data_IF_198058881877
#
_entry.id   IF_198058881877
#
_cell.length_a   1.000
_cell.length_b   1.000
_cell.length_c   1.000
_cell.angle_alpha   90.00
_cell.angle_beta   90.00
_cell.angle_gamma   90.00
#
_symmetry.space_group_name_H-M   'P 1'
#
loop_
_entity.id
_entity.type
_entity.pdbx_description
1 polymer ?
#
# COMPACT_ATOMS: atom_id res chain seq x y z
N UNK A 1 6.91 2.11 -10.28
CA UNK A 1 5.65 1.28 -10.09
C UNK A 1 4.58 0.95 -8.71
N UNK A 2 4.09 1.77 -8.95
CA UNK A 2 3.35 1.35 -7.14
C UNK A 2 1.85 0.92 -7.23
N UNK A 3 1.46 0.03 -6.53
CA UNK A 3 0.46 -0.56 -6.32
C UNK A 3 -0.45 -0.71 -4.84
N UNK A 4 -1.36 0.47 -4.55
CA UNK A 4 -1.95 0.46 -3.33
C UNK A 4 -3.14 0.06 -3.03
N UNK A 5 -3.53 -0.66 -2.14
CA UNK A 5 -5.28 -1.17 -1.39
C UNK A 5 -5.40 -0.45 -0.88
N UNK A 6 -6.44 0.03 -0.66
CA UNK A 6 -7.43 1.14 0.72
C UNK A 6 -8.60 0.15 0.98
N UNK A 7 -8.77 0.33 2.29
CA UNK A 7 -10.39 -0.49 2.47
C UNK A 7 -11.16 0.73 3.61
N UNK A 8 -12.56 0.81 2.89
CA UNK A 8 -13.45 1.34 3.71
C UNK A 8 -13.02 2.98 3.55
N UNK A 9 -12.41 3.86 2.06
CA UNK A 9 -11.81 5.27 2.23
C UNK A 9 -13.12 5.60 1.50
N UNK A 10 -13.45 6.77 1.73
CA UNK A 10 -14.31 7.82 1.37
C UNK A 10 -14.66 8.22 -0.04
N UNK A 11 -15.06 9.25 -0.67
CA UNK A 11 -15.40 8.90 -2.03
C UNK A 11 -14.42 10.19 -2.31
N UNK A 12 -14.05 10.93 -1.29
CA UNK A 12 -12.96 12.33 -1.37
C UNK A 12 -11.67 12.03 -1.08
N UNK A 13 -11.58 10.49 -0.32
CA UNK A 13 -10.34 9.87 -0.37
C UNK A 13 -9.67 9.40 -1.68
N UNK A 14 -10.95 8.63 -2.07
CA UNK A 14 -10.56 8.17 -3.64
C UNK A 14 -10.39 9.06 -4.67
N UNK A 15 -11.18 10.33 -5.26
CA UNK A 15 -10.95 11.29 -5.96
C UNK A 15 -9.54 11.94 -5.90
N UNK A 16 -8.82 12.15 -4.34
CA UNK A 16 -7.44 12.47 -3.83
C UNK A 16 -6.32 11.63 -4.63
N UNK A 17 -6.86 10.69 -4.84
CA UNK A 17 -6.32 9.69 -4.66
C UNK A 17 -5.77 9.47 -6.35
N UNK A 18 -6.67 9.59 -7.21
CA UNK A 18 -7.03 9.30 -8.66
C UNK A 18 -6.54 10.45 -9.37
N UNK A 19 -5.66 11.88 -8.57
CA UNK A 19 -5.25 12.78 -9.13
C UNK A 19 -3.62 12.24 -9.57
N UNK A 20 -2.93 11.11 -9.02
CA UNK A 20 -1.92 10.35 -8.78
C UNK A 20 -2.02 8.91 -9.58
N UNK A 21 -2.91 8.22 -9.09
CA UNK A 21 -2.99 6.95 -9.58
C UNK A 21 -4.34 6.78 -10.20
N UNK A 22 -4.35 5.23 -10.99
CA UNK A 22 -5.42 5.22 -12.00
C UNK A 22 -6.04 3.92 -10.70
N UNK A 23 -7.45 3.92 -10.10
CA UNK A 23 -8.49 3.08 -9.83
C UNK A 23 -8.75 1.96 -10.85
N UNK A 24 -8.00 0.74 -10.60
CA UNK A 24 -8.00 -0.31 -11.55
C UNK A 24 -9.55 -1.48 -11.11
N UNK A 25 -9.74 -1.39 -9.63
CA UNK A 25 -11.15 -1.77 -8.89
C UNK A 25 -11.40 -1.00 -7.78
N UNK A 26 -12.52 -0.72 -6.92
CA UNK A 26 -12.91 -0.27 -5.87
C UNK A 26 -11.43 -0.39 -5.02
N UNK A 27 -11.33 0.34 -4.92
CA UNK A 27 -9.71 0.49 -3.58
C UNK A 27 -8.37 0.20 -4.11
N UNK A 28 -8.25 0.03 -5.49
CA UNK A 28 -7.37 -0.74 -5.86
C UNK A 28 -6.81 0.59 -7.13
N UNK A 29 -5.26 0.86 -6.60
CA UNK A 29 -5.05 1.82 -7.69
C UNK A 29 -3.75 1.54 -8.00
N UNK A 30 -3.27 1.69 -8.95
CA UNK A 30 -1.44 1.49 -9.75
C UNK A 30 -0.81 3.03 -10.22
N UNK A 31 0.02 3.29 -9.93
CA UNK A 31 0.40 4.67 -10.33
C UNK A 31 2.37 4.17 -10.73
N UNK A 32 2.66 5.34 -11.20
CA UNK A 32 4.08 5.51 -11.52
C UNK A 32 4.57 6.52 -10.82
N UNK A 33 5.05 6.69 -9.81
CA UNK A 33 5.82 8.27 -9.09
C UNK A 33 6.79 7.61 -8.57
N UNK A 34 7.49 8.79 -7.78
CA UNK A 34 9.12 8.98 -7.15
C UNK A 34 8.81 8.19 -6.10
N UNK A 35 10.04 7.70 -5.15
CA UNK A 35 10.25 7.74 -3.95
C UNK A 35 9.41 8.44 -3.00
N UNK A 36 10.02 9.44 -3.42
CA UNK A 36 9.86 11.15 -2.27
C UNK A 36 8.10 10.77 -2.29
N UNK A 37 7.56 10.75 -3.84
CA UNK A 37 5.70 11.07 -3.78
C UNK A 37 5.01 9.39 -3.16
N UNK A 38 5.66 8.32 -2.92
CA UNK A 38 5.30 7.35 -2.48
C UNK A 38 5.56 7.59 -0.94
N UNK A 39 6.40 7.88 -0.85
CA UNK A 39 6.70 7.74 1.10
C UNK A 39 5.38 9.21 1.05
N UNK A 40 5.53 9.79 1.14
CA UNK A 40 4.56 11.17 1.40
C UNK A 40 2.39 10.55 1.76
N UNK A 41 2.60 9.78 0.01
CA UNK A 41 1.21 9.65 -0.33
C UNK A 41 1.17 8.22 0.96
N UNK A 42 2.26 7.39 1.58
CA UNK A 42 1.96 6.07 2.37
C UNK A 42 2.05 6.96 3.72
N UNK A 43 3.01 8.15 4.40
CA UNK A 43 2.48 8.36 5.47
C UNK A 43 1.08 9.02 5.71
N UNK A 44 0.58 10.00 4.29
CA UNK A 44 -0.85 10.49 4.17
C UNK A 44 -1.97 9.39 4.65
N UNK A 45 -1.78 8.36 3.52
CA UNK A 45 -3.04 7.12 4.31
C UNK A 45 -2.66 6.32 4.90
N UNK A 46 -1.45 6.54 6.03
CA UNK A 46 -1.19 5.26 7.33
C UNK A 46 -1.73 6.22 8.35
N UNK A 47 -0.98 7.99 8.59
CA UNK A 47 -1.22 8.72 9.87
C UNK A 47 -2.53 9.52 9.81
N UNK A 48 -2.59 10.39 8.60
CA UNK A 48 -3.47 10.82 8.60
C UNK A 48 -4.87 10.49 8.24
N UNK A 49 -5.26 9.88 7.09
CA UNK A 49 -6.68 9.19 7.17
C UNK A 49 -6.77 8.05 8.18
N UNK A 50 -6.11 7.51 8.32
CA UNK A 50 -5.96 6.24 9.02
C UNK A 50 -6.69 4.93 8.24
N UNK A 51 -6.23 4.74 7.48
CA UNK A 51 -7.12 3.43 6.16
C UNK A 51 -6.12 2.22 7.16
N UNK A 52 -7.01 1.21 6.49
CA UNK A 52 -6.81 -0.23 6.58
C UNK A 52 -6.15 -0.11 5.10
N UNK A 53 -4.68 -0.43 4.90
CA UNK A 53 -3.99 -0.09 3.83
C UNK A 53 -2.90 -1.21 3.26
N UNK A 54 -2.96 -1.41 1.93
CA UNK A 54 -1.59 -2.35 1.68
C UNK A 54 -0.75 -1.46 0.44
N UNK A 55 0.52 -1.10 0.38
CA UNK A 55 1.34 -0.76 -0.57
C UNK A 55 2.49 -1.66 -1.14
N UNK A 56 2.05 -1.93 -2.42
CA UNK A 56 3.41 -2.41 -3.05
C UNK A 56 4.19 -1.94 -3.95
N UNK A 57 5.49 -1.81 -4.05
CA UNK A 57 6.13 -1.07 -4.56
C UNK A 57 7.23 -1.75 -5.67
N UNK A 58 7.58 -1.17 -6.46
CA UNK A 58 8.98 -1.99 -6.96
C UNK A 58 10.19 -1.10 -6.44
N UNK A 59 11.15 -2.38 -5.68
CA UNK A 59 12.25 -1.74 -5.08
C UNK A 59 13.74 -3.31 -5.42
N UNK A 60 14.59 -2.21 -5.43
CA UNK A 60 15.67 -3.10 -5.62
C UNK A 60 16.44 -4.63 -4.74
N UNK A 61 15.02 -5.07 -4.01
CA UNK A 61 15.37 -6.16 -2.98
C UNK A 61 15.08 -7.52 -4.35
N UNK A 62 15.57 -8.45 -3.42
CA UNK A 62 15.27 -10.27 -4.35
C UNK A 62 13.90 -10.38 -5.28
N UNK A 63 12.75 -10.30 -4.29
CA UNK A 63 11.00 -9.87 -4.91
C UNK A 63 11.50 -8.91 -5.96
N UNK A 64 12.23 -8.12 -6.40
CA UNK A 64 11.88 -6.78 -7.19
C UNK A 64 11.07 -5.72 -6.70
N UNK A 65 10.30 -5.84 -5.43
CA UNK A 65 9.06 -5.22 -4.69
C UNK A 65 9.79 -5.04 -3.30
N UNK A 66 8.53 -4.56 -2.57
CA UNK A 66 8.61 -4.53 -1.15
C UNK A 66 6.94 -4.22 -0.61
N UNK A 67 6.37 -4.63 -0.12
CA UNK A 67 5.37 -4.84 1.11
C UNK A 67 5.19 -4.05 1.78
N UNK A 68 4.28 -2.80 2.45
CA UNK A 68 3.77 -2.04 3.67
C UNK A 68 2.31 -2.25 3.94
N UNK A 69 2.27 -2.70 4.94
CA UNK A 69 0.75 -2.57 5.53
C UNK A 69 0.49 -1.43 6.74
N UNK A 70 -0.22 -1.08 6.82
CA UNK A 70 -1.51 -0.20 7.38
C UNK A 70 -2.14 -1.02 8.00
N UNK A 71 -3.13 -0.46 9.60
CA UNK A 71 -4.05 -0.58 10.18
C UNK A 71 -4.18 -2.26 10.68
N UNK A 72 -5.39 -2.87 10.63
CA UNK A 72 -5.39 -4.28 10.75
C UNK A 72 -5.90 -5.42 9.59
N UNK A 73 -4.56 -5.46 9.01
CA UNK A 73 -4.93 -6.42 7.88
C UNK A 73 -4.73 -7.68 8.73
N UNK A 74 -6.02 -8.70 8.12
CA UNK A 74 -6.15 -10.18 8.45
C UNK A 74 -5.10 -11.08 8.42
N UNK A 75 -3.59 -10.58 7.91
CA UNK A 75 -2.59 -10.71 7.35
C UNK A 75 -1.18 -9.86 7.60
N UNK A 76 -0.32 -10.50 7.36
CA UNK A 76 1.35 -9.60 8.65
C UNK A 76 1.97 -9.69 6.90
N UNK A 77 3.46 -8.92 6.93
CA UNK A 77 3.95 -9.09 6.11
C UNK A 77 5.29 -9.64 7.61
N UNK A 78 5.83 -10.88 6.80
CA UNK A 78 6.86 -11.23 7.62
C UNK A 78 8.03 -11.41 7.29
N UNK A 79 9.37 -10.90 7.17
CA UNK A 79 10.61 -11.61 6.62
C UNK A 79 11.39 -12.56 6.80
N UNK A 80 11.70 -13.35 5.94
CA UNK A 80 12.01 -14.66 5.79
C UNK A 80 13.36 -14.42 5.18
N UNK A 81 14.71 -14.79 6.06
CA UNK A 81 16.17 -14.52 5.11
C UNK A 81 16.19 -13.68 4.00
N UNK A 82 15.54 -12.47 3.93
CA UNK A 82 15.34 -10.94 3.41
C UNK A 82 14.54 -11.03 2.17
N UNK A 83 13.45 -12.16 2.19
CA UNK A 83 12.11 -12.13 1.72
C UNK A 83 10.76 -12.06 2.38
N UNK A 84 10.27 -11.09 2.04
CA UNK A 84 8.83 -10.79 2.26
C UNK A 84 7.61 -11.83 2.23
N UNK A 85 7.06 -12.03 3.12
CA UNK A 85 5.55 -13.03 3.06
C UNK A 85 4.61 -12.93 3.65
N UNK A 86 3.86 -13.54 3.26
CA UNK A 86 2.34 -12.75 4.23
C UNK A 86 1.97 -14.28 5.05
N UNK A 87 2.06 -13.70 6.24
CA UNK A 87 1.43 -14.92 7.49
C UNK A 87 -0.35 -14.63 7.17
N UNK A 88 -1.07 -15.18 7.98
CA UNK A 88 -2.05 -15.08 8.40
C UNK A 88 -1.80 -15.28 10.53
N UNK A 89 -1.74 -14.03 10.99
CA UNK A 89 -1.63 -14.14 12.38
C UNK A 89 -2.75 -15.27 13.15
N UNK A 90 -1.75 -15.56 14.24
CA UNK A 90 -2.73 -16.77 14.92
C UNK A 90 -3.59 -16.07 15.79
N UNK A 91 -4.92 -16.75 15.78
CA UNK A 91 -5.62 -15.99 16.79
C UNK A 91 -5.28 -15.94 17.97
#
# INVERSE_FOLDING_TARGET
>A
MVVIMLEKSTPSQRGEMSRLAIEVKSGVFVADISSRVRDKLWEKISKKWGLDAIMIYSSNSEQSYRIQFNGDPSREVINFDGIQLICKPKK
#
